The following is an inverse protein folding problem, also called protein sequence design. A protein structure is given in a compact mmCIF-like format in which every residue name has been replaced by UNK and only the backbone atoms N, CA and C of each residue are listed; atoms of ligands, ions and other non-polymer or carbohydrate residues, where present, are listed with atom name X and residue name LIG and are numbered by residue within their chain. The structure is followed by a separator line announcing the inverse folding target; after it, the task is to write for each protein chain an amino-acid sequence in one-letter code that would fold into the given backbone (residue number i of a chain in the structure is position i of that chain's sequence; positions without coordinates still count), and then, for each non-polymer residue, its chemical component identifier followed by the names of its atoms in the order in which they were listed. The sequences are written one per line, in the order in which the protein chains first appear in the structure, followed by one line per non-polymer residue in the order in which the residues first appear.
data_IF_693492091986
#
_entry.id   IF_693492091986
#
_cell.length_a   1.000
_cell.length_b   1.000
_cell.length_c   1.000
_cell.angle_alpha   90.00
_cell.angle_beta   90.00
_cell.angle_gamma   90.00
#
_symmetry.space_group_name_H-M   'P 1'
#
loop_
_entity.id
_entity.type
_entity.pdbx_description
1 polymer ?
#
# COMPACT_ATOMS: atom_id res chain seq x y z
N UNK A 1 -5.43 -17.43 20.25
CA UNK A 1 -5.11 -16.99 18.95
C UNK A 1 -4.80 -15.39 18.83
N UNK A 2 -3.49 -14.68 19.52
CA UNK A 2 -3.51 -13.73 20.03
C UNK A 2 -3.95 -12.69 18.75
N UNK A 3 -4.47 -11.64 18.64
CA UNK A 3 -4.78 -10.48 17.52
C UNK A 3 -3.53 -10.02 16.98
N UNK A 4 -3.40 -10.75 15.85
CA UNK A 4 -1.82 -9.83 15.46
C UNK A 4 -2.34 -8.49 15.15
N UNK A 5 -1.89 -7.19 15.53
CA UNK A 5 -1.56 -6.05 15.77
C UNK A 5 -1.12 -5.50 14.73
N UNK A 6 -2.10 -5.63 13.67
CA UNK A 6 -2.03 -5.05 11.90
C UNK A 6 -1.20 -4.09 12.40
N UNK A 7 0.36 -3.50 11.72
CA UNK A 7 0.41 -1.91 11.00
C UNK A 7 -0.72 -1.82 10.43
N UNK A 8 -1.15 -0.09 10.61
CA UNK A 8 -2.01 0.51 9.63
C UNK A 8 -0.90 1.46 8.75
N UNK A 9 -1.34 0.71 7.81
CA UNK A 9 -0.31 1.88 6.60
C UNK A 9 -0.50 3.61 6.81
N UNK A 10 0.66 4.37 7.42
CA UNK A 10 0.22 5.67 7.45
C UNK A 10 -0.05 6.16 6.09
N UNK A 11 0.21 7.84 6.28
CA UNK A 11 0.26 8.44 4.95
C UNK A 11 1.48 8.92 4.25
N UNK A 12 2.36 8.29 4.54
CA UNK A 12 3.56 8.69 4.39
C UNK A 12 3.65 7.08 3.26
N UNK A 13 3.47 6.09 4.07
CA UNK A 13 3.55 4.79 2.94
C UNK A 13 2.93 4.63 2.14
N UNK A 14 1.12 5.50 1.59
CA UNK A 14 0.88 5.07 0.62
C UNK A 14 1.46 6.28 -0.37
N UNK A 15 2.32 7.13 0.15
CA UNK A 15 2.59 8.25 -0.63
C UNK A 15 3.70 7.74 -1.36
N UNK A 16 4.49 6.92 -0.69
CA UNK A 16 5.25 5.77 -1.04
C UNK A 16 4.99 4.87 -1.94
N UNK A 17 4.20 4.27 -1.87
CA UNK A 17 3.34 3.45 -2.85
C UNK A 17 2.90 3.76 -4.21
N UNK A 18 1.89 5.45 -3.90
CA UNK A 18 2.10 6.15 -5.14
C UNK A 18 3.13 6.43 -5.99
N UNK A 19 4.07 7.15 -5.62
CA UNK A 19 5.45 7.32 -6.18
C UNK A 19 6.62 6.34 -6.80
N UNK A 20 6.76 5.00 -6.12
CA UNK A 20 7.28 3.84 -6.44
C UNK A 20 6.31 3.20 -7.55
N UNK A 21 5.23 2.95 -7.31
CA UNK A 21 4.29 2.60 -8.33
C UNK A 21 4.49 3.52 -9.94
N UNK A 22 4.22 4.65 -9.74
CA UNK A 22 4.70 5.76 -11.07
C UNK A 22 5.88 5.58 -11.89
N UNK A 23 6.98 5.05 -10.80
CA UNK A 23 8.29 4.57 -11.00
C UNK A 23 8.58 3.30 -11.72
N UNK A 24 7.39 2.79 -12.03
CA UNK A 24 7.09 1.51 -12.63
C UNK A 24 7.87 0.30 -11.22
N UNK A 25 8.09 0.43 -10.20
CA UNK A 25 8.67 -0.71 -9.17
C UNK A 25 7.35 -1.94 -9.32
N UNK A 26 7.76 -2.81 -8.84
CA UNK A 26 6.84 -3.85 -8.27
C UNK A 26 6.27 -3.94 -6.88
N UNK A 27 5.19 -4.57 -7.08
CA UNK A 27 4.63 -4.93 -5.54
C UNK A 27 5.52 -5.51 -4.33
N UNK A 28 6.20 -6.00 -5.16
CA UNK A 28 7.26 -7.09 -3.95
C UNK A 28 8.24 -5.94 -3.35
N UNK A 29 8.65 -4.89 -4.36
CA UNK A 29 9.85 -4.04 -4.27
C UNK A 29 9.14 -2.66 -3.38
N UNK A 30 8.36 -1.84 -3.37
CA UNK A 30 7.43 -1.34 -2.82
C UNK A 30 6.84 -2.18 -1.19
N UNK A 31 6.93 -3.11 -0.91
CA UNK A 31 6.54 -3.97 0.46
C UNK A 31 8.07 -3.82 0.87
N UNK A 32 9.09 -4.25 0.28
CA UNK A 32 10.30 -4.00 0.97
C UNK A 32 10.98 -2.80 1.54
N UNK A 33 10.48 -1.43 0.72
CA UNK A 33 11.12 -0.29 0.43
C UNK A 33 9.95 0.29 1.97
N UNK A 34 9.00 -0.20 2.31
CA UNK A 34 8.11 -0.12 3.39
C UNK A 34 8.38 -1.19 4.51
N UNK A 35 9.31 -2.04 4.45
CA UNK A 35 9.25 -2.91 5.81
C UNK A 35 7.66 -3.79 5.83
N UNK A 36 6.88 -4.18 4.95
CA UNK A 36 5.25 -4.76 5.25
C UNK A 36 5.45 -6.18 4.36
N UNK A 37 4.54 -6.56 4.27
CA UNK A 37 3.93 -7.74 3.38
C UNK A 37 3.51 -7.38 2.59
N UNK A 38 4.22 -8.25 1.05
CA UNK A 38 3.20 -7.40 -0.30
C UNK A 38 1.38 -7.89 -0.18
N UNK A 39 1.22 -8.81 0.45
CA UNK A 39 -0.40 -8.71 1.13
C UNK A 39 -1.11 -7.34 1.68
N UNK A 40 -0.37 -6.80 2.21
CA UNK A 40 -0.53 -5.41 3.02
C UNK A 40 -0.86 -4.78 2.01
N UNK A 41 -0.27 -4.45 0.72
CA UNK A 41 -0.53 -3.82 -0.46
C UNK A 41 -1.60 -4.44 -1.56
N UNK A 42 -1.80 -5.25 -1.52
CA UNK A 42 -2.53 -5.97 -2.38
C UNK A 42 -3.97 -5.10 -1.69
N UNK A 43 -4.08 -5.65 -0.11
CA UNK A 43 -5.77 -5.42 0.47
C UNK A 43 -5.52 -3.91 0.62
N UNK A 44 -4.52 -3.28 0.44
CA UNK A 44 -4.89 -1.54 0.39
C UNK A 44 -5.45 -1.38 -0.80
N UNK A 45 -4.86 -1.93 -2.18
CA UNK A 45 -5.66 -1.74 -3.26
C UNK A 45 -7.11 -2.16 -3.53
N UNK A 46 -7.33 -3.84 -2.94
CA UNK A 46 -8.64 -3.87 -2.50
C UNK A 46 -9.85 -2.63 -2.42
N UNK A 47 -9.36 -2.16 -1.26
CA UNK A 47 -9.79 -1.25 0.19
C UNK A 47 -9.79 -0.42 -1.12
N UNK A 48 -9.32 0.60 -1.67
CA UNK A 48 -9.35 1.78 -2.46
C UNK A 48 -10.01 1.60 -4.21
N UNK A 49 -10.23 0.08 -4.10
CA UNK A 49 -10.40 -0.23 -6.03
C UNK A 49 -9.68 0.45 -6.61
N UNK A 50 -8.11 0.54 -6.57
CA UNK A 50 -7.01 0.70 -7.32
C UNK A 50 -6.23 -0.77 -7.97
N UNK A 51 -5.31 -0.48 -9.14
CA UNK A 51 -4.26 -1.61 -9.13
C UNK A 51 -3.31 -0.55 -8.54
N UNK A 52 -1.78 -1.42 -9.22
CA UNK A 52 -1.04 -0.65 -8.79
C UNK A 52 -0.43 0.72 -10.10
N UNK A 53 -1.04 0.51 -11.25
CA UNK A 53 -1.12 1.69 -11.64
C UNK A 53 -2.36 2.49 -11.75
N UNK A 54 -2.96 2.51 -10.96
CA UNK A 54 -4.20 3.86 -10.51
C UNK A 54 -4.36 3.99 -9.37
N UNK A 55 -3.30 3.30 -8.61
CA UNK A 55 -3.23 3.93 -6.87
C UNK A 55 -2.54 5.36 -6.78
N UNK A 56 -3.46 6.16 -5.95
CA UNK A 56 -2.99 7.32 -5.33
C UNK A 56 -3.32 6.88 -3.95
N UNK A 57 -2.31 7.80 -3.38
CA UNK A 57 -2.48 8.04 -1.75
C UNK A 57 -3.55 8.45 -0.89
N UNK A 58 -4.04 9.53 -1.94
CA UNK A 58 -5.26 10.17 -1.78
C UNK A 58 -6.88 8.95 -1.74
N UNK A 59 -6.52 7.98 -2.51
CA UNK A 59 -7.89 7.57 -2.85
C UNK A 59 -7.30 6.18 -1.41
N UNK A 60 -6.30 5.61 -1.15
CA UNK A 60 -6.35 4.68 0.26
C UNK A 60 -6.08 5.65 1.30
N UNK A 61 -6.06 6.85 1.43
CA UNK A 61 -6.44 7.31 2.67
C UNK A 61 -7.97 7.72 2.78
N UNK A 62 -8.65 8.43 1.92
CA UNK A 62 -10.44 8.33 1.55
C UNK A 62 -10.89 6.48 2.27
N UNK A 63 -10.77 5.59 1.79
CA UNK A 63 -11.12 4.24 2.29
C UNK A 63 -10.74 3.75 3.54
N UNK A 64 -10.37 4.58 4.30
CA UNK A 64 -10.01 4.22 5.79
C UNK A 64 -11.07 4.32 6.59
#
# INVERSE_FOLDING_TARGET
MEKRKYKRLHYEDRQTIEAMSKQGSSVKDIAEALGTHRDTIYREFKRCGATLETYTAAAGQQAL
#
